data_IF_221655124305
#
_entry.id   IF_221655124305
#
_cell.length_a   1.000
_cell.length_b   1.000
_cell.length_c   1.000
_cell.angle_alpha   90.00
_cell.angle_beta   90.00
_cell.angle_gamma   90.00
#
_symmetry.space_group_name_H-M   'P 1'
#
loop_
_entity.id
_entity.type
_entity.pdbx_description
1 polymer ?
#
# COMPACT_ATOMS: atom_id res chain seq x y z
N UNK A 1 13.48 9.14 -14.39
CA UNK A 1 11.90 8.47 -14.94
C UNK A 1 12.29 7.26 -15.26
N UNK A 2 12.97 7.09 -16.62
CA UNK A 2 13.79 5.94 -17.15
C UNK A 2 14.12 4.82 -16.38
N UNK A 3 15.43 5.00 -15.82
CA UNK A 3 15.63 3.72 -15.05
C UNK A 3 15.24 3.24 -13.83
N UNK A 4 14.10 4.10 -13.24
CA UNK A 4 12.85 2.99 -12.37
C UNK A 4 12.37 2.26 -13.17
N UNK A 5 11.45 2.56 -13.89
CA UNK A 5 10.78 1.94 -15.08
C UNK A 5 11.57 0.24 -15.42
N UNK A 6 13.26 0.60 -15.84
CA UNK A 6 13.91 -0.97 -15.81
C UNK A 6 14.37 -1.88 -14.85
N UNK A 7 14.10 -0.88 -13.54
CA UNK A 7 14.62 -1.71 -12.49
C UNK A 7 13.23 -2.77 -11.99
N UNK A 8 11.87 -1.77 -12.41
CA UNK A 8 10.92 -2.31 -12.28
C UNK A 8 10.21 -3.77 -13.21
N UNK A 9 11.06 -3.40 -13.75
CA UNK A 9 10.92 -4.53 -15.16
C UNK A 9 11.89 -5.77 -14.97
N UNK A 10 12.97 -5.05 -14.13
CA UNK A 10 13.84 -6.55 -14.17
C UNK A 10 13.43 -7.34 -12.70
N UNK A 11 13.29 -6.95 -11.90
CA UNK A 11 12.17 -7.37 -10.60
C UNK A 11 11.50 -8.06 -11.10
N UNK A 12 10.12 -7.71 -11.87
CA UNK A 12 8.51 -8.43 -12.44
C UNK A 12 9.17 -9.40 -13.34
N UNK A 13 10.21 -9.86 -13.99
CA UNK A 13 11.11 -10.82 -14.95
C UNK A 13 11.59 -11.65 -14.09
N UNK A 14 12.55 -11.06 -12.96
CA UNK A 14 12.91 -12.14 -12.20
C UNK A 14 12.17 -12.51 -10.50
N UNK A 15 11.16 -12.48 -10.44
CA UNK A 15 10.28 -12.71 -9.92
C UNK A 15 9.09 -13.97 -10.47
N UNK A 16 9.12 -13.79 -12.33
CA UNK A 16 8.33 -15.04 -12.35
C UNK A 16 9.01 -16.08 -13.07
N UNK A 17 10.73 -15.96 -13.20
CA UNK A 17 11.10 -16.80 -12.98
C UNK A 17 11.26 -17.81 -11.88
N UNK A 18 11.27 -16.80 -10.80
CA UNK A 18 11.59 -17.68 -9.58
C UNK A 18 10.17 -18.20 -9.38
N UNK A 19 8.75 -17.67 -9.62
CA UNK A 19 7.61 -18.53 -9.30
C UNK A 19 7.43 -19.63 -10.11
N UNK A 20 7.97 -19.36 -11.30
CA UNK A 20 8.04 -20.74 -12.51
C UNK A 20 9.01 -21.83 -11.77
N UNK A 21 9.92 -21.59 -11.31
CA UNK A 21 11.15 -22.65 -10.94
C UNK A 21 10.75 -23.47 -9.36
N UNK A 22 9.89 -22.53 -8.63
CA UNK A 22 9.36 -23.27 -7.43
C UNK A 22 8.06 -24.36 -7.75
N UNK A 23 7.18 -23.77 -8.71
CA UNK A 23 5.87 -24.23 -9.07
C UNK A 23 6.43 -26.01 -9.38
N UNK A 24 7.71 -25.81 -10.70
CA UNK A 24 7.69 -27.14 -11.10
C UNK A 24 8.72 -27.94 -10.08
N UNK A 25 9.43 -27.77 -9.07
CA UNK A 25 10.04 -28.36 -7.99
C UNK A 25 8.99 -28.97 -7.36
N UNK A 26 7.49 -28.17 -7.00
CA UNK A 26 7.01 -28.55 -5.89
C UNK A 26 6.17 -30.13 -6.49
N UNK A 27 5.54 -30.34 -7.67
CA UNK A 27 5.50 -31.83 -7.83
C UNK A 27 6.30 -32.70 -7.90
N UNK A 28 7.36 -32.58 -8.32
CA UNK A 28 8.55 -33.46 -8.18
C UNK A 28 9.11 -33.39 -6.51
N UNK A 29 8.98 -32.92 -5.95
CA UNK A 29 8.63 -33.13 -4.41
C UNK A 29 7.93 -33.77 -3.34
N UNK A 30 7.11 -33.47 -4.03
CA UNK A 30 5.40 -34.63 -3.76
C UNK A 30 5.50 -36.01 -4.57
N UNK A 31 5.88 -36.28 -5.80
CA UNK A 31 6.56 -37.87 -6.11
C UNK A 31 7.42 -38.33 -5.52
N UNK A 32 8.80 -37.77 -5.28
CA UNK A 32 9.50 -38.27 -4.28
C UNK A 32 8.90 -38.29 -2.66
N UNK A 33 7.99 -37.79 -2.14
CA UNK A 33 7.59 -37.72 -0.87
C UNK A 33 6.72 -39.50 -1.45
N UNK A 34 6.07 -39.37 -1.66
CA UNK A 34 5.01 -40.74 -2.17
C UNK A 34 6.18 -41.92 -2.75
N UNK A 35 6.76 -42.24 -3.14
CA UNK A 35 8.23 -42.83 -3.19
C UNK A 35 8.57 -43.45 -1.87
N UNK A 36 9.60 -41.97 -1.23
CA UNK A 36 9.60 -42.85 -0.35
C UNK A 36 8.71 -43.64 0.90
N UNK A 37 7.24 -42.84 1.32
CA UNK A 37 6.83 -43.38 1.71
C UNK A 37 6.13 -44.81 1.28
N UNK A 38 6.16 -45.11 0.59
CA UNK A 38 6.39 -46.43 -0.44
C UNK A 38 7.52 -47.26 0.61
N UNK A 39 8.70 -47.03 -0.01
CA UNK A 39 9.54 -47.63 0.81
C UNK A 39 9.88 -47.76 2.16
N UNK A 40 9.27 -46.68 3.07
CA UNK A 40 9.16 -47.13 4.53
C UNK A 40 7.87 -48.47 4.51
N UNK A 41 6.92 -47.81 3.74
CA UNK A 41 6.09 -49.47 4.28
C UNK A 41 6.40 -50.37 3.80
N UNK A 42 7.21 -50.45 2.99
CA UNK A 42 7.55 -51.98 2.39
C UNK A 42 8.93 -52.62 3.22
N UNK A 43 9.69 -51.69 3.82
CA UNK A 43 10.94 -51.37 4.82
C UNK A 43 9.77 -52.26 6.35
N UNK A 44 8.62 -51.95 6.35
CA UNK A 44 7.71 -52.02 7.96
C UNK A 44 7.35 -53.22 7.51
N UNK A 45 6.90 -53.39 6.68
CA UNK A 45 6.52 -55.18 6.33
C UNK A 45 7.22 -56.18 6.35
N UNK A 46 8.50 -56.16 5.82
CA UNK A 46 10.03 -57.15 5.81
C UNK A 46 10.42 -57.16 7.49
N UNK A 47 10.35 -55.71 7.94
CA UNK A 47 10.19 -55.49 9.94
C UNK A 47 9.36 -56.67 10.41
N UNK A 48 8.08 -56.39 9.78
CA UNK A 48 7.43 -57.43 10.71
C UNK A 48 7.09 -59.10 10.28
N UNK A 49 6.99 -59.07 8.81
CA UNK A 49 8.07 -60.78 8.90
C UNK A 49 9.13 -61.10 8.89
N UNK A 50 10.44 -60.32 9.32
CA UNK A 50 11.56 -60.89 10.08
C UNK A 50 11.05 -61.27 11.59
N UNK A 51 10.22 -60.20 12.07
CA UNK A 51 9.70 -60.46 13.69
C UNK A 51 8.91 -61.81 13.74
N UNK A 52 8.16 -61.83 12.76
CA UNK A 52 7.12 -63.12 12.89
C UNK A 52 8.10 -64.60 12.61
N UNK A 53 8.87 -64.37 12.10
CA UNK A 53 10.28 -65.75 11.65
C UNK A 53 11.18 -65.57 12.74
N UNK A 54 11.63 -64.83 13.38
CA UNK A 54 12.12 -65.02 14.44
C UNK A 54 11.25 -65.48 15.73
N UNK A 55 10.39 -65.05 16.08
CA UNK A 55 9.11 -64.89 17.15
C UNK A 55 8.77 -66.96 16.59
N UNK A 56 9.11 -67.80 15.36
CA UNK A 56 8.56 -68.71 15.36
C UNK A 56 9.18 -69.63 15.41
N UNK A 57 10.62 -68.85 15.65
CA UNK A 57 12.05 -70.23 15.74
C UNK A 57 12.20 -69.78 17.12
N UNK A 58 11.71 -69.26 18.15
CA UNK A 58 11.51 -69.23 19.60
C UNK A 58 10.61 -70.22 20.25
N UNK A 59 10.08 -71.45 19.46
CA UNK A 59 8.83 -72.53 19.76
C UNK A 59 10.05 -73.83 20.02
N UNK A 60 9.73 -74.49 21.13
CA UNK A 60 11.03 -75.30 21.45
C UNK A 60 10.50 -76.37 21.11
N UNK A 61 10.99 -76.90 19.96
CA UNK A 61 11.12 -78.57 19.85
C UNK A 61 12.12 -79.56 19.99
N UNK A 62 11.72 -80.67 21.19
CA UNK A 62 12.79 -81.47 22.18
C UNK A 62 14.25 -81.86 21.52
N UNK A 63 15.14 -81.58 22.34
CA UNK A 63 16.35 -82.04 22.19
C UNK A 63 16.69 -83.74 22.35
N UNK A 64 17.84 -84.64 21.86
CA UNK A 64 18.74 -85.21 22.76
C UNK A 64 20.25 -84.77 22.57
N UNK A 65 21.06 -84.35 23.63
CA UNK A 65 22.49 -84.48 24.17
C UNK A 65 23.75 -84.53 23.71
N UNK A 66 24.93 -84.21 24.06
CA UNK A 66 25.84 -82.95 24.69
C UNK A 66 27.15 -82.77 24.13
N UNK A 67 27.23 -81.07 24.42
CA UNK A 67 29.11 -80.71 24.47
C UNK A 67 28.91 -79.73 25.10
N UNK A 68 29.80 -79.44 25.84
CA UNK A 68 30.31 -78.39 27.04
C UNK A 68 30.59 -77.15 26.37
N UNK A 69 29.79 -76.12 27.55
CA UNK A 69 30.10 -74.90 27.11
C UNK A 69 31.53 -74.01 27.03
N UNK A 70 31.65 -73.83 25.74
CA UNK A 70 33.23 -73.10 25.63
C UNK A 70 32.49 -71.04 26.25
N UNK A 71 33.13 -70.72 27.14
CA UNK A 71 33.19 -69.99 27.55
C UNK A 71 33.14 -68.92 27.60
N UNK A 72 34.04 -69.28 25.82
CA UNK A 72 33.83 -67.79 25.05
C UNK A 72 32.77 -66.88 24.43
N UNK A 73 31.46 -68.06 24.21
CA UNK A 73 30.38 -67.59 23.00
C UNK A 73 29.05 -66.58 24.22
N UNK A 74 29.15 -66.89 25.10
CA UNK A 74 28.48 -65.80 25.56
C UNK A 74 29.02 -64.46 26.02
N UNK A 75 30.38 -64.58 26.38
CA UNK A 75 30.92 -63.23 26.00
C UNK A 75 30.57 -61.98 24.56
N UNK A 76 31.22 -63.00 23.13
CA UNK A 76 30.36 -62.67 22.11
C UNK A 76 29.01 -62.09 21.96
N UNK A 77 28.54 -62.32 22.85
CA UNK A 77 26.78 -62.60 22.64
C UNK A 77 26.55 -61.05 23.24
N UNK A 78 26.81 -61.42 24.75
CA UNK A 78 27.03 -59.75 25.35
C UNK A 78 27.60 -58.55 24.74
N UNK A 79 28.76 -58.96 24.39
CA UNK A 79 29.43 -57.69 23.54
C UNK A 79 29.02 -57.88 22.05
N UNK A 80 28.03 -58.40 21.83
CA UNK A 80 27.05 -57.82 20.28
C UNK A 80 25.81 -57.25 20.79
N UNK A 81 25.64 -57.66 22.30
CA UNK A 81 24.28 -56.59 22.34
C UNK A 81 24.20 -55.59 22.77
N UNK A 82 25.65 -55.59 23.42
CA UNK A 82 26.15 -53.88 24.27
C UNK A 82 26.55 -52.98 22.87
N UNK A 83 27.42 -53.30 21.85
CA UNK A 83 27.13 -52.73 20.93
C UNK A 83 25.98 -52.84 19.72
N UNK A 84 24.97 -53.70 19.75
CA UNK A 84 23.62 -53.15 19.26
C UNK A 84 22.98 -52.50 20.16
N UNK A 85 23.14 -52.42 21.45
CA UNK A 85 22.77 -51.05 22.49
C UNK A 85 23.40 -49.70 22.08
N UNK A 86 24.48 -49.47 21.95
CA UNK A 86 25.06 -48.18 21.75
C UNK A 86 24.93 -48.28 20.45
N UNK A 87 24.50 -48.75 19.20
CA UNK A 87 24.19 -48.52 17.81
C UNK A 87 22.30 -48.01 18.08
N UNK A 88 21.88 -48.77 18.74
CA UNK A 88 20.27 -48.19 19.25
C UNK A 88 20.45 -46.77 19.74
N UNK A 89 20.98 -46.61 20.77
CA UNK A 89 21.25 -45.25 21.41
C UNK A 89 21.60 -44.24 20.39
N UNK A 90 22.70 -44.42 19.78
CA UNK A 90 23.17 -43.20 18.71
C UNK A 90 21.80 -43.34 17.58
N UNK A 91 20.70 -44.41 17.16
CA UNK A 91 19.89 -43.94 15.95
C UNK A 91 18.74 -43.05 16.99
N UNK A 92 18.30 -43.19 18.33
CA UNK A 92 17.27 -42.67 18.85
C UNK A 92 17.97 -41.10 18.96
N UNK A 93 19.44 -40.80 18.89
CA UNK A 93 19.72 -39.26 19.03
C UNK A 93 19.48 -39.04 17.54
N UNK A 94 19.78 -39.81 16.65
CA UNK A 94 20.01 -39.39 15.41
C UNK A 94 18.15 -38.82 14.79
N UNK A 95 17.48 -39.78 14.99
CA UNK A 95 16.22 -39.31 14.97
C UNK A 95 15.58 -38.04 15.96
N UNK A 96 16.10 -38.30 17.00
CA UNK A 96 15.10 -37.38 17.81
C UNK A 96 16.07 -35.66 16.87
N UNK A 97 17.30 -35.47 16.78
CA UNK A 97 17.73 -34.35 15.67
C UNK A 97 16.95 -34.46 14.30
N UNK A 98 16.47 -34.85 13.55
CA UNK A 98 16.06 -35.29 12.36
C UNK A 98 14.44 -35.03 12.92
N UNK A 99 14.16 -35.33 13.69
CA UNK A 99 12.57 -35.32 14.52
C UNK A 99 12.10 -34.11 14.43
N UNK A 100 13.23 -32.63 15.42
CA UNK A 100 13.80 -31.69 15.61
C UNK A 100 13.42 -30.70 14.16
N UNK A 101 14.44 -30.89 13.07
CA UNK A 101 15.13 -30.26 12.36
C UNK A 101 13.59 -30.31 11.74
N UNK A 102 12.49 -31.57 11.13
CA UNK A 102 11.41 -31.71 10.64
C UNK A 102 10.17 -30.74 11.08
N UNK A 103 10.33 -30.41 12.43
CA UNK A 103 9.36 -29.81 13.33
C UNK A 103 10.22 -28.56 12.85
N UNK A 104 11.10 -27.83 12.83
CA UNK A 104 11.43 -26.55 12.69
C UNK A 104 10.79 -26.38 10.97
N UNK A 105 11.46 -26.63 10.00
CA UNK A 105 10.79 -26.76 8.72
C UNK A 105 9.19 -26.71 8.77
N UNK A 106 8.35 -27.54 9.13
CA UNK A 106 7.01 -27.66 9.33
C UNK A 106 6.67 -26.01 10.09
N UNK A 107 6.92 -25.87 11.02
CA UNK A 107 7.04 -24.33 11.47
C UNK A 107 7.07 -22.48 10.50
N UNK A 108 8.46 -23.04 9.69
CA UNK A 108 8.87 -22.17 8.40
C UNK A 108 7.57 -22.23 7.73
N UNK A 109 7.26 -23.25 7.21
CA UNK A 109 6.46 -23.87 5.78
C UNK A 109 5.06 -23.16 6.20
N UNK A 110 5.09 -22.95 7.66
CA UNK A 110 3.03 -22.39 8.08
C UNK A 110 4.11 -20.84 8.17
N UNK A 111 4.59 -20.90 8.47
CA UNK A 111 4.75 -19.09 8.53
C UNK A 111 4.66 -18.65 6.77
N UNK A 112 5.28 -19.71 6.01
CA UNK A 112 5.20 -19.17 4.34
C UNK A 112 4.06 -18.79 3.57
N UNK A 113 2.80 -19.90 4.43
CA UNK A 113 1.72 -19.80 4.28
C UNK A 113 0.87 -18.88 5.02
N UNK A 114 1.03 -18.62 5.54
CA UNK A 114 0.27 -17.51 6.45
C UNK A 114 0.81 -16.27 5.49
N UNK A 115 1.93 -15.67 5.41
CA UNK A 115 2.73 -14.77 4.10
C UNK A 115 1.49 -14.75 3.50
N UNK A 116 1.75 -16.07 2.48
CA UNK A 116 1.28 -15.70 1.03
C UNK A 116 -0.18 -15.66 1.50
N UNK A 117 -0.66 -16.16 2.38
CA UNK A 117 -1.83 -15.54 2.44
C UNK A 117 -2.46 -14.24 2.85
N UNK A 118 -1.70 -13.68 3.76
CA UNK A 118 -1.87 -11.94 3.64
C UNK A 118 -0.84 -11.30 2.47
N UNK A 119 -1.05 -11.56 1.30
CA UNK A 119 0.05 -10.88 0.23
C UNK A 119 -1.29 -11.38 -0.62
N UNK A 120 -2.11 -12.69 -0.66
CA UNK A 120 -3.60 -12.47 -1.36
C UNK A 120 -4.43 -11.41 -1.34
N UNK A 121 -4.59 -11.41 0.17
CA UNK A 121 -5.50 -10.47 0.92
C UNK A 121 -4.80 -9.13 0.80
N UNK A 122 -4.32 -8.58 0.48
CA UNK A 122 -3.35 -7.21 -0.08
C UNK A 122 -3.79 -7.13 -1.71
N UNK A 123 -3.37 -8.16 -2.31
CA UNK A 123 -3.52 -8.04 -3.73
C UNK A 123 -4.86 -7.80 -4.35
N UNK A 124 -5.89 -8.33 -3.09
CA UNK A 124 -7.53 -8.28 -3.29
C UNK A 124 -7.76 -6.79 -2.98
N UNK A 125 -7.46 -6.68 -1.88
CA UNK A 125 -7.99 -4.94 -1.32
C UNK A 125 -6.92 -4.29 -2.44
N UNK A 126 -6.11 -4.55 -2.81
CA UNK A 126 -5.30 -3.09 -3.98
C UNK A 126 -6.31 -3.41 -5.18
N UNK A 127 -7.09 -4.63 -5.76
CA UNK A 127 -7.23 -4.54 -7.01
C UNK A 127 -9.22 -4.45 -6.38
N UNK A 128 -9.48 -4.12 -5.78
CA UNK A 128 -10.80 -3.40 -5.41
C UNK A 128 -10.96 -2.27 -5.55
N UNK A 129 -9.05 -1.88 -4.93
CA UNK A 129 -9.64 0.02 -4.70
C UNK A 129 -9.13 0.09 -6.18
N UNK A 130 -8.30 -0.29 -6.62
CA UNK A 130 -7.93 -0.14 -8.24
C UNK A 130 -9.82 0.09 -9.30
N UNK A 131 -9.96 -1.09 -8.74
CA UNK A 131 -11.64 -1.10 -9.75
C UNK A 131 -12.30 0.10 -9.05
N UNK A 132 -12.27 0.14 -7.25
CA UNK A 132 -13.40 1.69 -7.33
C UNK A 132 -12.53 2.48 -7.68
N UNK A 133 -11.49 2.81 -7.62
CA UNK A 133 -10.77 4.16 -8.65
C UNK A 133 -10.68 4.32 -10.15
N UNK A 134 -10.82 3.22 -10.59
CA UNK A 134 -11.47 3.26 -12.18
C UNK A 134 -12.77 3.54 -12.10
N UNK A 135 -13.92 2.55 -11.39
CA UNK A 135 -15.19 3.07 -11.06
C UNK A 135 -15.44 4.36 -10.64
N UNK A 136 -14.75 4.91 -10.03
CA UNK A 136 -14.50 6.58 -9.67
C UNK A 136 -14.08 7.53 -10.42
N UNK A 137 -13.20 6.86 -11.65
CA UNK A 137 -13.16 7.63 -12.96
C UNK A 137 -13.90 7.42 -14.27
N UNK A 138 -14.65 6.15 -13.89
CA UNK A 138 -15.94 6.07 -15.06
C UNK A 138 -17.36 6.45 -14.66
N UNK A 139 -17.35 7.02 -13.10
CA UNK A 139 -18.34 7.47 -13.02
C UNK A 139 -18.08 8.84 -13.03
N UNK A 140 -18.73 10.31 -13.60
CA UNK A 140 -18.73 11.39 -13.98
C UNK A 140 -18.41 12.38 -12.82
N UNK A 141 -17.77 11.84 -11.94
CA UNK A 141 -17.50 12.50 -10.73
C UNK A 141 -15.98 12.96 -10.72
N UNK A 142 -15.32 13.77 -11.15
CA UNK A 142 -14.00 14.28 -11.44
C UNK A 142 -13.49 14.69 -10.09
N UNK A 143 -12.33 14.21 -10.02
CA UNK A 143 -11.32 15.02 -8.83
C UNK A 143 -10.98 15.79 -9.21
N UNK A 144 -11.43 16.87 -8.30
CA UNK A 144 -10.99 18.74 -8.64
C UNK A 144 -9.76 18.62 -7.08
N UNK A 145 -8.41 19.44 -7.87
CA UNK A 145 -7.75 19.27 -7.03
C UNK A 145 -7.98 21.38 -6.41
N UNK A 146 -7.97 21.24 -5.22
CA UNK A 146 -8.28 22.73 -4.58
C UNK A 146 -7.20 23.12 -3.81
N UNK A 147 -6.56 24.71 -3.77
CA UNK A 147 -5.52 24.96 -2.92
C UNK A 147 -5.80 26.36 -2.53
N UNK A 148 -5.61 26.56 -1.32
CA UNK A 148 -5.79 27.72 -0.25
C UNK A 148 -4.53 27.99 0.26
N UNK A 149 -4.13 29.30 0.16
CA UNK A 149 -2.95 29.77 0.91
C UNK A 149 -3.24 31.32 1.43
N UNK A 150 -2.14 31.57 2.58
CA UNK A 150 -2.62 32.66 3.37
C UNK A 150 -0.97 32.81 4.16
N UNK A 151 -0.89 34.42 3.60
CA UNK A 151 0.00 34.41 4.61
C UNK A 151 0.07 34.65 5.90
N UNK A 152 -1.24 35.40 6.37
CA UNK A 152 -1.72 35.53 7.44
C UNK A 152 -2.22 33.93 8.24
N UNK A 153 -1.36 33.19 8.98
CA UNK A 153 -1.73 32.29 9.66
C UNK A 153 -3.22 32.40 11.00
N UNK A 154 -3.11 33.45 11.70
CA UNK A 154 -4.60 33.74 12.01
C UNK A 154 -5.82 33.50 11.44
N UNK A 155 -5.97 34.00 10.04
CA UNK A 155 -6.89 34.18 9.39
C UNK A 155 -7.25 32.79 8.68
N UNK A 156 -6.39 31.91 8.42
CA UNK A 156 -6.41 30.80 7.86
C UNK A 156 -7.68 29.70 8.21
N UNK A 157 -8.15 29.60 9.65
CA UNK A 157 -8.97 29.04 9.79
C UNK A 157 -10.60 29.60 8.92
N UNK A 158 -10.97 31.08 9.46
CA UNK A 158 -11.92 31.36 8.71
C UNK A 158 -12.08 31.61 7.34
N UNK A 159 -10.91 31.23 6.93
CA UNK A 159 -10.98 31.28 5.31
C UNK A 159 -10.70 29.61 4.68
N UNK A 160 -10.17 29.03 5.61
CA UNK A 160 -10.88 27.48 5.44
C UNK A 160 -12.29 27.26 5.67
N UNK A 161 -12.56 27.24 6.59
CA UNK A 161 -14.28 27.88 6.71
C UNK A 161 -14.90 28.04 5.62
N UNK A 162 -14.49 29.43 4.97
CA UNK A 162 -15.06 29.86 3.60
C UNK A 162 -14.98 29.22 2.50
N UNK A 163 -13.43 28.70 2.65
CA UNK A 163 -13.25 27.66 0.94
C UNK A 163 -14.02 26.83 1.21
N UNK A 164 -14.28 26.02 2.58
CA UNK A 164 -14.96 24.40 2.83
C UNK A 164 -16.79 24.12 2.15
N UNK A 165 -17.03 25.89 3.20
CA UNK A 165 -18.43 26.38 2.67
C UNK A 165 -18.90 26.35 1.15
N UNK A 166 -18.35 27.40 0.81
CA UNK A 166 -17.92 27.24 -1.28
C UNK A 166 -17.97 26.01 -1.53
N UNK A 167 -17.43 25.23 -1.35
CA UNK A 167 -17.00 23.56 -1.77
C UNK A 167 -17.84 23.01 -1.72
N UNK A 168 -18.51 22.72 -0.43
CA UNK A 168 -20.02 22.17 -0.27
C UNK A 168 -21.13 22.54 -1.28
N UNK A 169 -21.64 24.04 -1.43
CA UNK A 169 -22.09 24.19 -2.18
C UNK A 169 -22.43 24.24 -3.34
N UNK A 170 -21.23 24.07 -4.16
CA UNK A 170 -21.10 23.47 -5.26
C UNK A 170 -21.27 21.90 -5.24
N UNK A 171 -21.54 21.62 -4.59
CA UNK A 171 -21.55 19.92 -4.67
C UNK A 171 -20.16 18.75 -4.17
N UNK A 172 -19.23 19.62 -4.25
CA UNK A 172 -18.05 19.38 -4.16
C UNK A 172 -17.90 18.86 -2.66
N UNK A 173 -17.35 17.30 -2.06
CA UNK A 173 -16.82 16.55 -1.21
C UNK A 173 -15.17 16.67 -0.88
N UNK A 174 -14.83 17.21 0.11
CA UNK A 174 -13.59 16.95 0.67
C UNK A 174 -13.10 15.84 1.36
N UNK A 175 -11.97 15.13 0.63
CA UNK A 175 -11.49 13.31 0.25
C UNK A 175 -10.31 13.49 1.76
N UNK A 176 -9.64 14.29 0.99
CA UNK A 176 -8.05 14.90 1.55
C UNK A 176 -7.75 16.24 1.89
N UNK A 177 -7.59 16.29 2.95
CA UNK A 177 -7.04 17.83 2.85
C UNK A 177 -5.23 17.46 3.48
N UNK A 178 -4.41 18.13 3.06
CA UNK A 178 -2.88 17.93 3.20
C UNK A 178 -2.35 18.96 3.49
N UNK A 179 -2.45 19.80 4.73
CA UNK A 179 -1.50 20.74 5.28
C UNK A 179 -0.78 21.19 4.75
N UNK A 180 0.02 22.30 3.80
CA UNK A 180 0.97 22.59 3.21
C UNK A 180 1.71 23.88 3.76
N UNK A 181 2.62 23.56 4.88
CA UNK A 181 3.64 24.65 4.97
C UNK A 181 4.29 24.75 3.59
N UNK A 182 3.65 25.94 2.56
CA UNK A 182 4.47 25.97 1.72
C UNK A 182 5.59 27.18 1.86
N UNK A 183 7.17 26.07 2.22
CA UNK A 183 8.33 26.77 2.00
C UNK A 183 8.39 27.86 0.95
N UNK A 184 7.62 29.00 0.41
CA UNK A 184 8.06 29.85 -0.31
C UNK A 184 9.23 30.21 -0.05
N UNK A 185 10.25 30.69 -1.17
CA UNK A 185 11.65 31.39 -0.74
C UNK A 185 11.92 32.36 0.59
N UNK A 186 10.39 32.29 0.82
CA UNK A 186 10.79 33.34 2.03
C UNK A 186 9.95 33.01 3.48
N UNK A 187 9.36 31.85 3.49
CA UNK A 187 9.02 31.28 4.73
C UNK A 187 7.33 31.43 4.60
N UNK A 188 6.66 32.28 4.38
CA UNK A 188 5.95 33.22 5.10
C UNK A 188 4.16 32.41 4.98
N UNK A 189 4.27 31.64 3.94
CA UNK A 189 2.57 31.06 3.56
C UNK A 189 2.19 29.95 4.34
N UNK A 190 1.31 29.64 5.16
CA UNK A 190 0.10 28.39 5.09
C UNK A 190 -0.90 28.66 4.23
N UNK A 191 -0.97 27.21 3.97
CA UNK A 191 -2.13 26.38 3.19
C UNK A 191 -2.29 25.39 3.26
N UNK A 192 -3.41 24.87 2.76
CA UNK A 192 -3.95 23.74 2.74
C UNK A 192 -4.24 22.89 0.86
N UNK A 193 -3.81 21.98 0.82
CA UNK A 193 -4.19 21.33 -0.71
C UNK A 193 -5.70 20.51 -0.37
N UNK A 194 -6.19 20.58 -0.71
CA UNK A 194 -7.71 20.06 -1.04
C UNK A 194 -7.57 18.97 -2.20
N UNK A 195 -8.10 17.75 -1.86
CA UNK A 195 -8.66 16.74 -3.20
C UNK A 195 -10.21 17.10 -2.74
N UNK A 196 -10.91 17.48 -3.61
CA UNK A 196 -12.33 17.41 -3.75
C UNK A 196 -12.98 16.47 -4.72
N UNK A 197 -14.14 16.00 -4.87
CA UNK A 197 -14.92 15.06 -5.51
C UNK A 197 -16.59 15.43 -5.47
N UNK A 198 -16.88 15.17 -6.51
CA UNK A 198 -18.34 15.16 -6.97
C UNK A 198 -18.89 15.82 -8.18
N UNK A 199 -17.72 16.99 -8.78
CA UNK A 199 -17.74 17.77 -10.45
C UNK A 199 -16.59 17.32 -10.99
N UNK A 200 -16.61 17.80 -12.28
CA UNK A 200 -16.11 17.85 -13.13
C UNK A 200 -15.45 19.08 -12.83
N UNK A 201 -14.04 18.85 -13.14
CA UNK A 201 -12.83 20.46 -12.95
C UNK A 201 -13.36 21.33 -13.74
N UNK A 202 -13.57 21.37 -14.76
CA UNK A 202 -13.44 22.34 -16.24
C UNK A 202 -15.23 23.33 -16.03
N UNK A 203 -16.42 21.89 -15.59
CA UNK A 203 -17.56 22.50 -15.60
C UNK A 203 -17.79 23.33 -14.31
N UNK A 204 -16.90 22.96 -12.96
CA UNK A 204 -16.70 23.43 -12.01
C UNK A 204 -16.37 25.14 -12.39
N UNK A 205 -15.15 25.10 -12.67
CA UNK A 205 -14.43 25.91 -13.12
C UNK A 205 -15.11 27.45 -14.03
N UNK A 206 -15.52 26.94 -14.64
CA UNK A 206 -17.25 27.43 -15.80
C UNK A 206 -17.79 28.15 -14.79
N UNK A 207 -18.51 27.81 -14.19
CA UNK A 207 -19.52 27.73 -12.87
C UNK A 207 -19.49 28.78 -12.17
N UNK A 208 -18.27 28.10 -11.44
CA UNK A 208 -17.55 29.47 -10.33
C UNK A 208 -17.38 30.85 -11.18
N UNK A 209 -16.62 30.75 -11.91
CA UNK A 209 -16.07 31.72 -12.87
C UNK A 209 -17.12 32.90 -13.28
N UNK A 210 -18.53 32.23 -13.84
CA UNK A 210 -19.72 32.88 -14.46
C UNK A 210 -20.50 33.45 -13.32
N UNK A 211 -20.36 32.75 -12.35
CA UNK A 211 -20.90 33.71 -10.75
C UNK A 211 -20.29 34.66 -10.71
N UNK A 212 -18.49 34.59 -10.36
CA UNK A 212 -17.99 35.68 -9.82
C UNK A 212 -17.97 36.71 -11.00
N UNK A 213 -18.06 36.24 -12.27
CA UNK A 213 -18.44 37.73 -12.86
C UNK A 213 -19.91 38.20 -12.66
N UNK A 214 -20.41 37.57 -12.39
CA UNK A 214 -22.25 38.50 -12.10
C UNK A 214 -22.04 38.35 -10.35
N UNK A 215 -21.19 38.56 -9.82
CA UNK A 215 -20.70 39.23 -8.65
C UNK A 215 -21.28 41.10 -8.55
N UNK A 216 -21.99 41.58 -8.13
CA UNK A 216 -22.26 42.93 -7.91
C UNK A 216 -22.34 43.22 -6.32
N UNK A 217 -22.69 42.37 -5.65
CA UNK A 217 -23.09 42.66 -3.83
C UNK A 217 -22.62 41.90 -3.01
N UNK A 218 -21.22 42.33 -2.44
CA UNK A 218 -20.58 41.91 -1.25
C UNK A 218 -21.25 40.99 -0.20
N UNK A 219 -22.38 41.41 -0.07
CA UNK A 219 -23.05 40.75 0.91
C UNK A 219 -24.40 39.71 0.72
N UNK A 220 -24.20 39.20 -0.55
CA UNK A 220 -24.45 37.86 -0.97
C UNK A 220 -24.22 36.43 -0.14
N UNK A 221 -25.32 36.15 0.18
CA UNK A 221 -25.07 34.56 1.19
C UNK A 221 -24.26 33.47 0.84
N UNK A 222 -23.98 33.47 -0.63
CA UNK A 222 -23.18 32.73 -1.29
C UNK A 222 -22.00 32.12 -0.64
N UNK A 223 -21.85 31.26 -0.83
CA UNK A 223 -19.89 30.89 -0.55
C UNK A 223 -18.70 31.15 -1.48
N UNK A 224 -19.55 31.57 -2.43
CA UNK A 224 -18.40 31.93 -3.01
C UNK A 224 -17.86 33.40 -3.08
N UNK A 225 -19.35 34.27 -2.66
CA UNK A 225 -19.04 35.66 -2.36
C UNK A 225 -18.36 35.67 -0.72
N UNK A 226 -18.72 34.80 0.26
CA UNK A 226 -18.22 34.53 1.45
C UNK A 226 -16.59 34.61 1.13
N UNK A 227 -16.41 33.37 0.22
CA UNK A 227 -14.94 32.95 0.18
C UNK A 227 -13.97 34.16 0.03
N UNK A 228 -14.69 34.79 -1.48
CA UNK A 228 -13.70 35.94 -2.05
C UNK A 228 -13.77 37.46 -0.77
N UNK A 229 -14.55 37.74 -0.13
CA UNK A 229 -15.04 38.26 0.95
C UNK A 229 -13.97 38.42 1.98
N UNK A 230 -13.81 36.86 2.70
CA UNK A 230 -12.56 36.74 3.53
C UNK A 230 -11.26 36.72 2.87
N UNK A 231 -11.19 36.55 1.26
CA UNK A 231 -9.99 36.51 0.61
C UNK A 231 -9.50 38.14 0.68
N UNK A 232 -10.47 38.98 0.18
CA UNK A 232 -10.60 40.44 0.06
C UNK A 232 -9.85 41.08 1.82
N UNK A 233 -10.42 40.31 2.73
CA UNK A 233 -10.25 41.13 4.04
C UNK A 233 -8.85 40.99 4.56
N UNK A 234 -7.72 39.83 4.10
CA UNK A 234 -6.32 39.53 3.99
C UNK A 234 -5.75 40.85 4.29
N UNK A 235 -4.82 41.11 5.45
CA UNK A 235 -3.88 42.03 4.91
C UNK A 235 -2.70 41.89 4.29
N UNK A 236 -2.41 40.62 4.25
CA UNK A 236 -1.33 39.93 3.47
C UNK A 236 -1.45 39.56 1.97
N UNK A 237 -1.21 38.63 1.09
CA UNK A 237 -1.05 37.55 0.21
C UNK A 237 -2.41 36.18 0.57
N UNK A 238 -3.06 35.81 -0.52
CA UNK A 238 -3.87 34.89 -0.50
C UNK A 238 -3.99 34.32 -1.55
N UNK A 239 -4.22 33.13 -1.81
CA UNK A 239 -4.68 32.00 -3.00
C UNK A 239 -5.89 31.05 -2.72
N UNK A 240 -7.01 31.39 -3.16
CA UNK A 240 -7.69 29.92 -3.32
C UNK A 240 -7.51 29.70 -4.50
N UNK A 241 -8.10 28.66 -4.56
CA UNK A 241 -8.18 27.76 -6.48
C UNK A 241 -9.14 26.66 -6.16
N UNK A 242 -9.74 26.44 -7.16
CA UNK A 242 -10.55 24.91 -7.65
C UNK A 242 -10.77 24.42 -9.15
N UNK A 243 -9.37 23.85 -9.09
CA UNK A 243 -9.31 23.26 -10.47
C UNK A 243 -8.48 24.36 -10.91
N UNK A 244 -9.49 24.85 -12.00
CA UNK A 244 -8.60 25.66 -13.56
C UNK A 244 -9.27 27.33 -12.82
N UNK A 245 -10.32 27.17 -12.01
CA UNK A 245 -10.93 28.51 -11.65
C UNK A 245 -9.71 29.03 -9.92
N UNK A 246 -8.89 30.11 -10.60
CA UNK A 246 -8.21 30.72 -9.32
C UNK A 246 -8.46 32.04 -9.31
N UNK A 247 -9.02 32.06 -7.37
CA UNK A 247 -8.60 33.87 -7.12
C UNK A 247 -7.61 34.31 -5.72
N UNK A 248 -6.73 35.29 -6.42
CA UNK A 248 -5.31 35.59 -6.06
C UNK A 248 -5.75 36.84 -5.47
N UNK A 249 -5.60 37.19 -4.30
CA UNK A 249 -5.53 38.61 -3.09
C UNK A 249 -3.49 38.80 -3.32
N UNK A 250 -3.56 39.94 -3.70
CA UNK A 250 -2.13 40.59 -3.32
C UNK A 250 -2.41 42.17 -2.80
N UNK A 251 -1.62 42.92 -1.93
CA UNK A 251 -2.13 44.09 -1.78
C UNK A 251 -1.91 45.29 -2.13
N UNK A 252 -2.17 44.71 -3.48
CA UNK A 252 -2.56 46.07 -4.56
C UNK A 252 -3.82 45.48 -5.73
N UNK A 253 -4.10 44.45 -5.10
CA UNK A 253 -5.13 43.90 -6.20
C UNK A 253 -5.90 43.00 -5.60
N UNK A 254 -7.23 42.31 -6.17
CA UNK A 254 -8.03 41.12 -6.03
C UNK A 254 -8.31 40.51 -7.14
N UNK A 255 -7.70 39.33 -7.65
CA UNK A 255 -8.30 38.92 -9.21
C UNK A 255 -8.59 37.73 -9.66
N UNK A 256 -9.53 37.33 -10.41
CA UNK A 256 -10.02 35.95 -10.15
C UNK A 256 -9.63 35.38 -11.65
N UNK A 257 -9.57 34.21 -11.87
CA UNK A 257 -9.32 34.47 -13.54
C UNK A 257 -9.41 32.35 -14.16
N UNK A 258 -9.78 31.88 -14.89
CA UNK A 258 -9.51 30.47 -15.36
C UNK A 258 -8.35 30.04 -15.97
N UNK A 259 -7.35 29.56 -15.28
CA UNK A 259 -5.73 29.39 -15.29
C UNK A 259 -6.02 27.70 -15.95
N UNK A 260 -5.72 27.15 -17.19
CA UNK A 260 -5.51 26.20 -17.64
C UNK A 260 -4.85 25.36 -16.46
N UNK A 261 -5.06 24.07 -16.50
CA UNK A 261 -4.42 22.96 -15.52
C UNK A 261 -2.96 22.76 -16.12
N UNK A 262 -1.89 23.23 -15.65
CA UNK A 262 -0.30 22.52 -16.17
C UNK A 262 -0.19 21.96 -15.37
N UNK A 263 -0.41 20.38 -15.34
CA UNK A 263 0.01 19.29 -14.19
C UNK A 263 1.60 19.47 -13.65
N UNK A 264 1.85 20.26 -14.16
CA UNK A 264 3.58 21.05 -14.16
C UNK A 264 3.41 22.18 -13.17
N UNK A 265 2.63 22.79 -12.85
CA UNK A 265 2.66 24.52 -11.72
C UNK A 265 2.25 23.61 -10.43
N UNK A 266 1.86 22.82 -9.94
CA UNK A 266 1.94 22.34 -9.00
C UNK A 266 3.29 22.71 -7.53
N UNK A 267 4.12 23.77 -7.91
CA UNK A 267 4.86 24.26 -7.16
C UNK A 267 4.25 25.90 -6.64
N UNK A 268 4.26 26.45 -5.62
CA UNK A 268 3.61 27.67 -5.16
C UNK A 268 3.83 28.83 -6.00
N UNK A 269 3.72 29.61 -7.11
CA UNK A 269 4.10 30.78 -7.20
C UNK A 269 3.50 31.50 -6.25
N UNK A 270 4.49 32.21 -6.06
CA UNK A 270 4.20 33.56 -4.63
C UNK A 270 2.73 34.55 -5.71
N UNK A 271 1.65 34.81 -4.58
CA UNK A 271 0.85 35.18 -5.13
C UNK A 271 0.62 36.12 -6.34
N UNK A 272 2.07 37.22 -6.34
CA UNK A 272 2.20 38.59 -6.90
C UNK A 272 2.27 37.52 -8.62
N UNK A 273 2.81 36.59 -8.36
CA UNK A 273 3.42 36.05 -10.07
C UNK A 273 2.09 35.48 -10.45
N UNK A 274 1.09 35.08 -9.64
CA UNK A 274 -0.33 34.62 -9.96
C UNK A 274 -1.11 35.70 -10.66
N UNK A 275 -1.06 36.81 -9.67
CA UNK A 275 -1.72 37.77 -9.95
C UNK A 275 -1.15 38.56 -11.50
N UNK A 276 0.15 38.39 -11.73
CA UNK A 276 0.50 38.65 -12.97
C UNK A 276 -0.18 38.03 -14.11
N UNK A 277 0.31 36.55 -13.90
CA UNK A 277 -0.79 35.72 -15.56
C UNK A 277 -1.77 36.11 -15.08
N UNK A 278 -2.73 36.53 -14.15
CA UNK A 278 -4.08 36.09 -14.29
C UNK A 278 -4.47 37.65 -15.23
N UNK A 279 -3.29 38.79 -15.16
CA UNK A 279 -4.35 39.68 -15.63
C UNK A 279 -3.26 39.80 -17.16
N UNK A 280 -2.55 38.81 -17.48
CA UNK A 280 -2.26 39.00 -18.72
C UNK A 280 -3.36 38.10 -19.78
N UNK A 281 -3.97 37.32 -19.00
CA UNK A 281 -5.14 36.31 -19.86
C UNK A 281 -5.91 37.13 -20.20
N UNK A 282 -6.72 37.08 -21.56
CA UNK A 282 -7.54 37.85 -22.13
C UNK A 282 -8.91 38.35 -21.36
N UNK A 283 -9.37 39.61 -21.27
CA UNK A 283 -10.52 40.26 -20.45
C UNK A 283 -11.84 38.88 -20.34
N UNK A 284 -11.87 38.07 -21.54
CA UNK A 284 -12.70 36.83 -21.02
C UNK A 284 -12.51 36.09 -20.04
N UNK A 285 -11.61 36.01 -19.61
CA UNK A 285 -11.07 34.92 -19.12
C UNK A 285 -10.55 35.60 -17.61
N UNK A 286 -10.29 36.58 -17.27
CA UNK A 286 -10.50 37.43 -16.29
C UNK A 286 -11.47 38.30 -15.23
N UNK A 287 -11.32 38.69 -14.15
CA UNK A 287 -12.51 39.46 -13.88
C UNK A 287 -11.66 39.75 -12.51
N UNK A 288 -11.08 41.53 -12.54
CA UNK A 288 -10.70 42.26 -11.36
C UNK A 288 -12.11 42.40 -10.15
N UNK A 289 -11.73 42.06 -9.26
CA UNK A 289 -12.61 42.03 -7.80
C UNK A 289 -12.19 43.07 -6.97
N UNK A 290 -10.89 43.96 -6.96
CA UNK A 290 -10.35 45.08 -6.22
C UNK A 290 -11.46 45.77 -5.73
N UNK A 291 -12.65 45.97 -6.05
CA UNK A 291 -13.56 46.65 -5.73
C UNK A 291 -14.43 46.03 -3.50
N UNK A 292 -14.45 45.07 -3.99
CA UNK A 292 -14.34 43.89 -2.53
C UNK A 292 -13.20 44.37 -1.75
N UNK A 293 -12.26 44.65 -2.01
CA UNK A 293 -11.72 45.40 -0.62
C UNK A 293 -12.01 46.45 0.10
N UNK A 294 -12.07 46.25 1.27
CA UNK A 294 -12.19 47.29 2.35
C UNK A 294 -11.07 48.47 2.29
N UNK A 295 -11.40 49.37 1.54
CA UNK A 295 -10.03 50.58 2.09
C UNK A 295 -9.80 50.65 3.37
N UNK A 296 -8.81 50.43 4.17
CA UNK A 296 -8.26 50.24 5.55
C UNK A 296 -6.61 49.78 5.73
#
# INVERSE_FOLDING_TARGET
MTTVILVLLCLAIAGRELYLASDKRLPRAQAELSDLRNQVNELSKRQEALRADVTAADTPSGIPIPQPPSEGVSGQILDRLEAAAGRVERLEKEVGEIAGELAGLDLERDAQRALARSLDAVEHDVAELHREMLDRLDREEGVVTGILLSEEGEAEALLAEAYERCAAEYGLRIRIRDQRSAQAANGAYWGTLYYLSGRRQESLAEELFSYVRGLYDPQDPSGASALLTELAHLRGGGIARFGSFTAVRTPSALVCGLLPDAEERLVPSEPWELAGYLRELPEELQCDLSWLRSED
#
